data_IF_332062335604
#
_entry.id   IF_332062335604
#
_cell.length_a   1.000
_cell.length_b   1.000
_cell.length_c   1.000
_cell.angle_alpha   90.00
_cell.angle_beta   90.00
_cell.angle_gamma   90.00
#
_symmetry.space_group_name_H-M   'P 1'
#
loop_
_entity.id
_entity.type
_entity.pdbx_description
1 polymer ?
#
# COMPACT_ATOMS: atom_id res chain seq x y z
N UNK A 1 -30.72 -11.48 21.62
CA UNK A 1 -29.96 -11.45 20.54
C UNK A 1 -29.68 -10.47 19.19
N UNK A 2 -28.74 -9.50 18.82
CA UNK A 2 -28.66 -8.93 17.88
C UNK A 2 -28.16 -9.36 16.37
N UNK A 3 -28.58 -9.06 15.44
CA UNK A 3 -28.21 -9.57 14.49
C UNK A 3 -27.81 -7.76 13.44
N UNK A 4 -26.39 -7.85 12.49
CA UNK A 4 -25.93 -6.72 11.75
C UNK A 4 -25.95 -7.07 10.55
N UNK A 5 -26.24 -6.28 9.62
CA UNK A 5 -26.05 -6.40 8.33
C UNK A 5 -24.45 -5.71 8.01
N UNK A 6 -23.57 -6.46 7.61
CA UNK A 6 -22.23 -5.30 7.59
C UNK A 6 -22.24 -5.25 5.68
N UNK A 7 -21.95 -3.96 5.83
CA UNK A 7 -21.41 -3.25 4.00
C UNK A 7 -22.17 -3.77 3.39
N UNK A 8 -23.57 -3.17 2.43
CA UNK A 8 -23.62 -3.54 0.98
C UNK A 8 -22.56 -3.34 0.05
N UNK A 9 -22.35 -4.63 -0.81
CA UNK A 9 -21.41 -4.19 -2.08
C UNK A 9 -22.18 -3.38 -2.59
N UNK A 10 -21.09 -1.99 -3.11
CA UNK A 10 -22.01 -0.77 -3.90
C UNK A 10 -22.48 -1.29 -5.15
N UNK A 11 -21.87 -2.30 -6.02
CA UNK A 11 -21.77 -2.51 -7.44
C UNK A 11 -22.93 -3.98 -7.44
N UNK A 12 -23.23 -4.55 -6.74
CA UNK A 12 -24.50 -5.91 -6.43
C UNK A 12 -25.76 -5.27 -5.53
N UNK A 13 -25.50 -4.73 -4.87
CA UNK A 13 -26.31 -4.54 -3.55
C UNK A 13 -26.75 -5.62 -2.77
N UNK A 14 -25.79 -6.58 -2.93
CA UNK A 14 -25.97 -7.61 -1.97
C UNK A 14 -25.27 -7.48 -1.02
N UNK A 15 -25.76 -8.06 0.60
CA UNK A 15 -25.48 -8.10 1.91
C UNK A 15 -24.07 -8.92 1.68
N UNK A 16 -22.87 -8.31 2.73
CA UNK A 16 -21.50 -9.02 2.25
C UNK A 16 -21.94 -10.38 3.18
N UNK A 17 -22.93 -10.32 4.77
CA UNK A 17 -22.98 -10.86 5.36
C UNK A 17 -23.90 -10.44 6.81
N UNK A 18 -24.13 -12.07 7.68
CA UNK A 18 -24.88 -11.22 8.66
C UNK A 18 -23.98 -11.68 10.00
N UNK A 19 -23.66 -10.77 10.86
CA UNK A 19 -23.17 -11.47 11.78
C UNK A 19 -23.92 -11.55 13.26
N UNK A 20 -23.61 -11.99 13.90
CA UNK A 20 -24.36 -12.55 15.29
C UNK A 20 -23.26 -11.43 16.23
N UNK A 21 -23.75 -10.64 17.15
CA UNK A 21 -23.23 -9.70 18.38
C UNK A 21 -23.08 -10.71 19.64
N UNK A 22 -21.92 -10.60 20.39
CA UNK A 22 -21.33 -11.19 21.49
C UNK A 22 -20.31 -10.33 22.04
N UNK A 23 -20.31 -9.87 23.45
CA UNK A 23 -20.09 -8.68 23.85
C UNK A 23 -19.12 -7.62 23.17
N UNK A 24 -19.92 -6.85 22.42
CA UNK A 24 -19.44 -6.07 21.57
C UNK A 24 -18.75 -6.64 20.13
N UNK A 25 -18.60 -7.64 19.76
CA UNK A 25 -18.27 -8.35 19.49
C UNK A 25 -19.03 -9.12 17.75
N UNK A 26 -18.90 -8.29 16.67
CA UNK A 26 -20.02 -9.44 15.92
C UNK A 26 -19.35 -10.59 15.15
N UNK A 27 -19.76 -11.25 15.80
CA UNK A 27 -19.43 -13.13 14.96
C UNK A 27 -20.02 -13.45 13.74
N UNK A 28 -18.96 -13.88 12.66
CA UNK A 28 -19.89 -14.38 11.73
C UNK A 28 -19.94 -15.85 11.61
N UNK A 29 -20.82 -16.64 11.32
CA UNK A 29 -20.70 -17.86 11.67
C UNK A 29 -20.43 -18.40 10.39
N UNK A 30 -19.55 -18.84 10.32
CA UNK A 30 -18.61 -19.49 9.61
C UNK A 30 -18.65 -20.74 9.64
N UNK A 31 -19.83 -21.18 8.05
CA UNK A 31 -20.27 -22.47 8.10
C UNK A 31 -19.09 -23.54 7.33
N UNK A 32 -18.58 -24.03 8.59
CA UNK A 32 -17.10 -25.01 8.66
C UNK A 32 -18.43 -26.43 8.70
N UNK A 33 -18.37 -26.41 7.35
CA UNK A 33 -18.82 -27.93 6.93
C UNK A 33 -17.90 -28.83 7.88
N UNK A 34 -18.48 -30.28 8.43
CA UNK A 34 -17.55 -30.59 9.49
C UNK A 34 -16.49 -31.39 8.68
N UNK A 35 -14.92 -31.12 9.67
CA UNK A 35 -13.91 -31.34 9.90
C UNK A 35 -13.69 -32.84 9.28
N UNK A 36 -13.83 -33.78 7.92
CA UNK A 36 -12.66 -34.41 7.73
C UNK A 36 -11.54 -34.14 7.67
N UNK A 37 -10.25 -34.80 8.29
CA UNK A 37 -9.03 -33.96 8.47
C UNK A 37 -8.34 -33.86 6.75
N UNK A 38 -8.65 -31.92 7.00
CA UNK A 38 -7.83 -31.67 5.70
C UNK A 38 -7.19 -30.43 6.05
N UNK A 39 -6.25 -30.38 5.67
CA UNK A 39 -5.14 -29.23 5.56
C UNK A 39 -5.06 -28.31 6.08
N UNK A 40 -4.72 -27.16 6.89
CA UNK A 40 -4.78 -25.81 6.80
C UNK A 40 -4.19 -25.20 5.77
N UNK A 41 -4.97 -25.17 4.98
CA UNK A 41 -5.22 -24.18 3.81
C UNK A 41 -5.66 -22.73 4.58
N UNK A 42 -4.26 -22.36 4.82
CA UNK A 42 -4.36 -20.85 4.50
C UNK A 42 -4.65 -20.31 3.78
N UNK A 43 -5.25 -19.15 3.37
CA UNK A 43 -5.23 -18.30 1.95
C UNK A 43 -4.32 -18.16 1.29
N UNK A 44 -4.05 -19.24 0.26
CA UNK A 44 -2.93 -19.44 -0.61
C UNK A 44 -3.36 -18.27 -1.56
N UNK A 45 -2.73 -16.98 -1.55
CA UNK A 45 -2.60 -16.50 -2.78
C UNK A 45 -2.27 -17.47 -3.52
N UNK A 46 -3.44 -17.27 -4.72
CA UNK A 46 -3.12 -18.27 -5.75
C UNK A 46 -1.31 -17.96 -6.49
N UNK A 47 -0.84 -18.83 -6.38
CA UNK A 47 0.61 -18.66 -6.96
C UNK A 47 0.78 -18.70 -8.17
N UNK A 48 -0.09 -17.64 -8.53
CA UNK A 48 0.42 -16.92 -10.22
C UNK A 48 2.19 -16.66 -10.13
N UNK A 49 2.46 -17.67 -11.12
CA UNK A 49 3.79 -17.28 -11.22
C UNK A 49 3.83 -15.69 -11.49
N UNK A 50 4.85 -15.37 -10.15
CA UNK A 50 5.39 -13.77 -9.86
C UNK A 50 5.87 -13.48 -11.34
N UNK A 51 5.03 -12.53 -12.03
CA UNK A 51 5.24 -12.03 -13.19
C UNK A 51 6.12 -11.11 -12.60
N UNK A 52 7.84 -11.41 -12.81
CA UNK A 52 9.14 -11.20 -12.01
C UNK A 52 9.26 -9.36 -13.18
N UNK A 53 8.83 -9.17 -14.65
CA UNK A 53 8.79 -8.41 -15.18
C UNK A 53 8.34 -6.93 -14.77
N UNK A 54 6.96 -7.74 -14.72
CA UNK A 54 5.89 -6.06 -13.86
C UNK A 54 6.12 -5.82 -12.86
N UNK A 55 6.75 -6.19 -11.80
CA UNK A 55 7.30 -5.94 -10.19
C UNK A 55 8.32 -4.55 -10.40
N UNK A 56 9.22 -5.09 -10.92
CA UNK A 56 10.43 -3.47 -11.48
C UNK A 56 9.55 -2.70 -12.28
N UNK A 57 8.73 -2.58 -13.13
CA UNK A 57 7.80 -1.54 -13.14
C UNK A 57 6.55 -1.14 -12.71
N UNK A 58 6.34 -1.61 -11.76
CA UNK A 58 5.48 -0.91 -10.56
C UNK A 58 6.54 -0.06 -9.50
N UNK A 59 7.57 -0.77 -9.30
CA UNK A 59 8.20 -0.26 -7.76
C UNK A 59 8.99 0.55 -8.51
N UNK A 60 9.40 1.04 -9.84
CA UNK A 60 10.69 2.47 -10.25
C UNK A 60 11.71 1.66 -9.73
N UNK A 61 12.24 2.14 -9.24
CA UNK A 61 13.89 2.72 -8.63
C UNK A 61 13.89 1.26 -7.70
N UNK A 62 13.58 0.43 -7.68
CA UNK A 62 13.71 -0.75 -6.51
C UNK A 62 15.30 -1.73 -6.69
N UNK A 63 16.02 -1.43 -5.52
CA UNK A 63 17.50 -2.11 -5.71
C UNK A 63 17.07 -3.92 -5.94
N UNK A 64 17.85 -4.75 -6.93
CA UNK A 64 17.98 -5.86 -6.66
C UNK A 64 17.09 -6.72 -5.12
N UNK A 65 17.97 -6.52 -4.21
CA UNK A 65 17.84 -7.19 -2.59
C UNK A 65 16.65 -6.64 -2.49
N UNK A 66 15.80 -5.43 -2.76
CA UNK A 66 14.47 -5.61 -2.55
C UNK A 66 13.22 -6.22 -3.27
N UNK A 67 13.54 -5.94 -4.65
CA UNK A 67 13.13 -7.45 -5.32
C UNK A 67 13.30 -8.76 -5.06
N UNK A 68 13.99 -8.97 -4.60
CA UNK A 68 14.26 -10.79 -4.49
C UNK A 68 13.86 -10.88 -2.42
N UNK A 69 13.52 -9.89 -1.44
CA UNK A 69 12.80 -9.95 -0.99
C UNK A 69 11.71 -9.82 -0.93
N UNK A 70 10.83 -9.15 -1.87
CA UNK A 70 9.64 -8.69 -1.81
C UNK A 70 8.90 -10.05 -2.93
N UNK A 71 9.31 -10.54 -3.83
CA UNK A 71 9.59 -11.42 -4.56
C UNK A 71 9.62 -12.92 -4.02
N UNK A 72 10.38 -13.03 -3.14
CA UNK A 72 11.05 -14.17 -2.87
C UNK A 72 12.08 -15.37 -3.66
N UNK A 73 12.50 -14.62 -5.24
CA UNK A 73 12.95 -14.96 -6.19
C UNK A 73 14.84 -15.35 -6.46
N UNK A 74 15.52 -16.04 -7.09
CA UNK A 74 16.55 -15.65 -6.70
C UNK A 74 17.50 -14.41 -7.54
N UNK A 75 18.21 -13.89 -6.87
CA UNK A 75 19.08 -12.88 -7.36
C UNK A 75 18.92 -12.67 -8.86
N UNK A 76 19.68 -13.87 -9.65
CA UNK A 76 20.12 -13.93 -11.18
C UNK A 76 18.47 -13.44 -11.82
N UNK A 77 17.63 -14.12 -11.37
CA UNK A 77 16.47 -13.67 -11.87
C UNK A 77 15.93 -12.29 -12.01
N UNK A 78 15.69 -11.82 -10.53
CA UNK A 78 15.70 -10.54 -9.97
C UNK A 78 16.07 -9.88 -11.02
N UNK A 79 17.81 -9.56 -11.32
CA UNK A 79 18.77 -8.71 -12.04
C UNK A 79 18.33 -9.20 -13.66
N UNK A 80 17.97 -10.01 -14.16
CA UNK A 80 17.71 -10.26 -15.38
C UNK A 80 16.26 -9.33 -15.70
N UNK A 81 15.53 -9.47 -14.94
CA UNK A 81 13.88 -8.86 -14.94
C UNK A 81 14.56 -6.91 -15.14
N UNK A 82 15.51 -6.66 -14.54
CA UNK A 82 15.75 -5.29 -14.05
C UNK A 82 16.37 -4.89 -15.26
N UNK A 83 17.57 -5.64 -15.67
CA UNK A 83 18.51 -5.19 -17.26
C UNK A 83 17.07 -5.27 -18.48
N UNK A 84 16.01 -6.07 -18.08
CA UNK A 84 15.10 -5.92 -19.22
C UNK A 84 13.98 -4.84 -19.19
N UNK A 85 13.93 -4.12 -18.17
CA UNK A 85 13.59 -2.93 -17.77
C UNK A 85 13.83 -1.95 -18.24
N UNK A 86 13.19 -0.96 -19.40
CA UNK A 86 13.15 0.08 -20.25
C UNK A 86 13.11 1.14 -19.52
N UNK A 87 12.11 1.13 -18.42
CA UNK A 87 11.43 2.36 -17.71
C UNK A 87 12.37 2.32 -16.15
N UNK A 88 13.23 1.56 -15.77
CA UNK A 88 13.98 1.28 -14.66
C UNK A 88 15.30 2.13 -14.69
N UNK A 89 15.73 2.11 -15.77
CA UNK A 89 16.91 3.48 -15.66
C UNK A 89 16.39 4.70 -15.92
N UNK A 90 15.39 4.87 -16.72
CA UNK A 90 14.46 6.07 -16.54
C UNK A 90 13.82 6.52 -15.36
N UNK A 91 13.10 6.02 -14.53
CA UNK A 91 12.71 6.15 -13.12
C UNK A 91 14.01 6.63 -12.23
N UNK A 92 15.68 5.77 -12.70
CA UNK A 92 16.41 6.37 -11.97
C UNK A 92 17.11 7.87 -12.19
N UNK A 93 16.78 8.45 -12.53
CA UNK A 93 16.64 9.88 -12.61
C UNK A 93 17.00 10.56 -11.12
N UNK A 94 17.96 10.23 -10.55
CA UNK A 94 18.37 11.06 -9.32
C UNK A 94 18.68 12.45 -9.47
N UNK A 95 17.45 13.30 -9.06
CA UNK A 95 17.73 14.59 -8.85
C UNK A 95 19.02 14.96 -8.94
N UNK A 96 19.68 15.78 -9.42
CA UNK A 96 20.97 16.09 -9.75
C UNK A 96 21.32 17.21 -8.17
N UNK A 97 22.36 16.92 -7.33
CA UNK A 97 22.39 17.97 -6.12
C UNK A 97 21.99 19.61 -6.16
N UNK A 98 21.24 19.65 -5.56
CA UNK A 98 20.95 21.06 -5.63
C UNK A 98 22.58 22.37 -5.34
N UNK A 99 22.52 23.33 -6.70
CA UNK A 99 23.91 24.13 -6.54
C UNK A 99 23.73 24.43 -4.62
N UNK A 100 24.43 25.00 -4.73
CA UNK A 100 24.65 25.51 -3.12
C UNK A 100 24.45 26.87 -3.26
N UNK A 101 23.19 27.08 -2.14
CA UNK A 101 22.82 28.45 -2.33
C UNK A 101 23.81 29.46 -1.93
N UNK A 102 24.31 30.51 -2.46
CA UNK A 102 24.80 31.90 -2.40
C UNK A 102 23.99 33.13 -1.74
N UNK A 103 22.89 32.56 -1.56
CA UNK A 103 22.27 33.82 -0.74
C UNK A 103 22.15 33.78 1.16
N UNK A 104 22.57 34.76 1.58
CA UNK A 104 23.37 34.73 2.26
C UNK A 104 23.00 36.56 3.25
N UNK A 105 22.60 36.56 4.35
CA UNK A 105 21.85 37.45 5.31
C UNK A 105 23.23 38.31 6.39
N UNK A 106 23.51 39.74 5.80
CA UNK A 106 24.40 40.14 6.87
C UNK A 106 23.72 41.12 7.84
N UNK A 107 22.83 40.92 8.12
CA UNK A 107 22.05 41.52 9.76
C UNK A 107 20.88 40.63 10.30
N UNK A 108 20.21 40.61 11.00
CA UNK A 108 19.43 39.60 12.37
C UNK A 108 18.23 39.92 11.73
N UNK A 109 17.50 38.95 11.38
CA UNK A 109 16.20 38.80 10.84
C UNK A 109 15.69 39.40 9.60
N UNK A 110 16.77 38.97 8.51
CA UNK A 110 16.66 39.38 7.19
C UNK A 110 16.00 38.67 6.43
N UNK A 111 16.26 37.39 6.68
CA UNK A 111 15.72 36.41 5.64
C UNK A 111 14.98 35.05 7.08
N UNK A 112 13.67 35.15 6.32
CA UNK A 112 13.22 33.84 7.59
C UNK A 112 12.49 33.26 6.83
N UNK A 113 12.82 31.78 7.49
CA UNK A 113 12.25 30.97 6.51
C UNK A 113 11.11 30.27 7.12
N UNK A 114 9.95 30.23 6.88
CA UNK A 114 8.82 29.52 7.64
C UNK A 114 8.64 28.38 6.27
N UNK A 115 7.97 27.04 7.20
CA UNK A 115 7.65 26.32 6.12
C UNK A 115 6.18 25.52 6.92
N UNK A 116 5.35 25.27 6.67
CA UNK A 116 3.92 25.00 6.60
C UNK A 116 3.84 23.19 6.68
N UNK A 117 3.80 22.95 7.96
CA UNK A 117 3.93 21.33 7.91
C UNK A 117 2.02 21.26 8.13
N UNK A 118 1.52 20.06 7.47
CA UNK A 118 0.10 19.64 7.79
C UNK A 118 0.44 18.22 8.38
N UNK A 119 -0.04 18.55 10.02
CA UNK A 119 -0.06 17.26 10.46
C UNK A 119 -1.01 15.83 9.71
N UNK A 120 -0.80 15.03 9.70
CA UNK A 120 -1.25 13.50 9.25
C UNK A 120 -2.69 13.51 9.83
N UNK A 121 -2.95 14.31 11.07
CA UNK A 121 -4.05 13.50 11.58
C UNK A 121 -5.16 14.46 11.53
N UNK A 122 -5.52 15.47 10.88
CA UNK A 122 -6.22 15.75 10.68
C UNK A 122 -6.93 15.01 9.30
N UNK A 123 -8.43 14.13 9.92
CA UNK A 123 -9.32 14.20 9.84
C UNK A 123 -10.20 15.10 9.32
N UNK A 124 -10.30 15.51 8.14
CA UNK A 124 -11.33 16.33 7.18
C UNK A 124 -12.45 15.83 7.75
N UNK A 125 -13.25 15.76 8.74
CA UNK A 125 -14.76 16.08 8.74
C UNK A 125 -15.33 17.29 8.60
N UNK A 126 -14.86 18.18 7.84
CA UNK A 126 -15.51 19.45 7.55
C UNK A 126 -16.24 19.82 6.30
N UNK A 127 -17.58 19.26 6.18
CA UNK A 127 -18.75 18.91 5.68
C UNK A 127 -18.78 20.52 4.89
N UNK A 128 -18.74 20.96 3.96
CA UNK A 128 -18.47 21.83 3.63
C UNK A 128 -20.17 22.27 2.93
N UNK A 129 -21.26 22.45 3.83
CA UNK A 129 -22.11 23.69 3.37
C UNK A 129 -21.61 24.75 2.28
N UNK A 130 -21.84 24.52 1.24
CA UNK A 130 -22.01 26.06 0.25
C UNK A 130 -23.36 26.50 0.96
N UNK A 131 -22.97 27.61 0.90
CA UNK A 131 -24.04 28.72 0.78
C UNK A 131 -23.81 29.81 -0.34
#
# INVERSE_FOLDING_TARGET
>A
MKYQRTGQDLYSGKVKGIGRERCDLYLFPQNYTKRTTAESKSLAAVKKKVDIDIWPRRLGYASVGAIKQMLGLPQEQCKKALENCVICPLARHVRLPFNNSTSRTFEVFHLLHIDVWVPTVFKLTMEINFF
#
